data_IF_728249975800
#
_entry.id   IF_728249975800
#
_cell.length_a   1.000
_cell.length_b   1.000
_cell.length_c   1.000
_cell.angle_alpha   90.00
_cell.angle_beta   90.00
_cell.angle_gamma   90.00
#
_symmetry.space_group_name_H-M   'P 1'
#
loop_
_entity.id
_entity.type
_entity.pdbx_description
1 polymer ?
#
# COMPACT_ATOMS: atom_id res chain seq x y z
N UNK A 1 1.84 -2.78 27.74
CA UNK A 1 2.62 -1.61 28.56
C UNK A 1 1.73 -0.57 27.55
N UNK A 2 1.42 0.49 27.15
CA UNK A 2 0.62 1.15 25.78
C UNK A 2 1.23 2.20 26.15
N UNK A 3 2.62 1.61 24.68
CA UNK A 3 3.26 3.20 24.70
C UNK A 3 2.41 4.07 23.63
N UNK A 4 2.09 5.02 24.62
CA UNK A 4 1.71 6.47 23.57
C UNK A 4 2.20 6.95 22.80
N UNK A 5 1.43 6.79 21.52
CA UNK A 5 2.45 7.06 20.25
C UNK A 5 2.82 9.07 20.58
N UNK A 6 4.11 8.81 20.13
CA UNK A 6 4.74 9.67 20.38
C UNK A 6 4.45 10.52 19.34
N UNK A 7 3.56 11.29 18.42
CA UNK A 7 3.74 12.12 17.50
C UNK A 7 4.14 13.12 16.68
N UNK A 8 5.43 13.66 18.20
CA UNK A 8 6.73 14.61 17.86
C UNK A 8 7.70 13.51 17.21
N UNK A 9 7.73 12.29 17.22
CA UNK A 9 9.00 11.44 16.56
C UNK A 9 8.54 11.13 14.99
N UNK A 10 6.93 11.45 14.61
CA UNK A 10 6.37 11.43 13.38
C UNK A 10 7.02 12.24 12.56
N UNK A 11 7.55 11.26 11.38
CA UNK A 11 8.37 11.49 10.20
C UNK A 11 7.52 12.69 8.99
N UNK A 12 6.74 14.11 9.81
CA UNK A 12 5.97 14.65 8.79
C UNK A 12 6.35 14.79 7.64
N UNK A 13 7.78 15.22 7.51
CA UNK A 13 8.55 16.17 6.11
C UNK A 13 8.31 15.01 5.00
N UNK A 14 8.27 12.81 5.56
CA UNK A 14 8.62 12.28 4.67
C UNK A 14 7.32 12.62 4.21
N UNK A 15 6.22 12.32 4.73
CA UNK A 15 4.76 12.54 4.52
C UNK A 15 4.34 13.33 3.49
N UNK A 16 4.74 14.38 3.70
CA UNK A 16 4.68 15.65 2.77
C UNK A 16 5.63 15.05 1.62
N UNK A 17 7.08 14.88 1.04
CA UNK A 17 7.34 14.08 0.66
C UNK A 17 6.56 13.24 -0.65
N UNK A 18 6.45 12.04 0.56
CA UNK A 18 5.02 11.20 -0.11
C UNK A 18 3.84 11.57 -1.20
N UNK A 19 3.56 12.57 -0.11
CA UNK A 19 2.21 13.42 -0.70
C UNK A 19 2.48 14.18 -1.84
N UNK A 20 3.13 14.90 -2.28
CA UNK A 20 3.94 15.83 -3.72
C UNK A 20 4.19 14.93 -4.53
N UNK A 21 5.12 13.70 -4.49
CA UNK A 21 5.60 12.31 -5.29
C UNK A 21 3.92 11.76 -5.95
N UNK A 22 3.02 11.43 -4.51
CA UNK A 22 2.10 10.72 -5.39
C UNK A 22 0.81 11.67 -6.42
N UNK A 23 0.64 13.36 -5.62
CA UNK A 23 0.30 14.24 -6.46
C UNK A 23 0.39 14.38 -8.16
N UNK A 24 2.21 14.54 -7.76
CA UNK A 24 2.53 14.75 -9.43
C UNK A 24 2.40 13.51 -10.19
N UNK A 25 2.15 12.26 -9.32
CA UNK A 25 2.31 10.96 -10.25
C UNK A 25 0.45 10.92 -10.90
N UNK A 26 -0.25 11.25 -9.71
CA UNK A 26 -1.67 11.62 -10.56
C UNK A 26 -1.72 12.58 -11.49
N UNK A 27 -1.16 13.38 -12.03
CA UNK A 27 -1.24 14.57 -12.75
C UNK A 27 -0.36 14.00 -14.57
N UNK A 28 0.66 13.03 -14.16
CA UNK A 28 1.56 12.56 -14.79
C UNK A 28 0.38 11.53 -16.02
N UNK A 29 -0.02 10.42 -14.84
CA UNK A 29 -1.35 9.75 -15.37
C UNK A 29 -2.49 10.53 -16.04
N UNK A 30 -3.14 11.30 -15.63
CA UNK A 30 -3.97 12.13 -16.07
C UNK A 30 -3.56 12.53 -17.44
N UNK A 31 -2.21 12.88 -17.43
CA UNK A 31 -1.68 13.58 -18.93
C UNK A 31 -1.35 12.57 -20.32
N UNK A 32 -1.10 11.52 -19.51
CA UNK A 32 -1.14 10.01 -20.71
C UNK A 32 -1.94 8.99 -20.97
N UNK A 33 -2.71 9.24 -19.84
CA UNK A 33 -4.07 8.41 -20.13
C UNK A 33 -5.17 9.12 -19.03
N UNK A 34 -6.15 9.58 -19.63
CA UNK A 34 -7.20 10.23 -18.51
C UNK A 34 -8.14 9.59 -18.15
N UNK A 35 -8.37 8.25 -18.87
CA UNK A 35 -9.68 7.55 -18.30
C UNK A 35 -8.76 6.82 -16.56
N UNK A 36 -7.72 7.11 -16.62
CA UNK A 36 -6.85 5.85 -15.78
C UNK A 36 -6.82 6.98 -14.59
N UNK A 37 -6.67 8.56 -14.85
CA UNK A 37 -6.74 9.49 -13.52
C UNK A 37 -7.36 8.86 -12.19
N UNK A 38 -8.81 8.71 -12.33
CA UNK A 38 -10.19 8.42 -11.86
C UNK A 38 -9.67 7.41 -10.42
N UNK A 39 -9.33 6.34 -11.14
CA UNK A 39 -8.31 4.99 -11.00
C UNK A 39 -7.40 5.66 -9.57
N UNK A 40 -6.57 6.22 -10.38
CA UNK A 40 -5.28 6.53 -9.95
C UNK A 40 -5.47 7.63 -8.29
N UNK A 41 -6.52 8.47 -8.59
CA UNK A 41 -7.02 8.89 -7.25
C UNK A 41 -7.39 7.91 -6.24
N UNK A 42 -8.14 7.02 -6.93
CA UNK A 42 -8.72 6.12 -5.48
C UNK A 42 -7.60 5.59 -5.20
N UNK A 43 -7.03 4.68 -5.86
CA UNK A 43 -5.72 4.47 -5.20
C UNK A 43 -4.54 5.27 -4.14
N UNK A 44 -4.56 6.61 -4.48
CA UNK A 44 -4.11 7.67 -3.61
C UNK A 44 -4.75 7.90 -2.68
N UNK A 45 -5.95 7.96 -2.30
CA UNK A 45 -6.52 8.41 -1.46
C UNK A 45 -6.87 7.19 -0.04
N UNK A 46 -7.09 6.24 -1.19
CA UNK A 46 -6.72 4.57 -0.06
C UNK A 46 -6.03 4.66 0.79
N UNK A 47 -4.62 4.70 -0.21
CA UNK A 47 -3.10 4.43 0.34
C UNK A 47 -2.81 5.37 1.33
N UNK A 48 -3.28 6.80 1.48
CA UNK A 48 -3.00 7.30 2.74
C UNK A 48 -3.80 6.97 3.60
N UNK A 49 -5.25 6.88 3.28
CA UNK A 49 -6.43 6.07 4.71
C UNK A 49 -5.13 5.08 5.69
N UNK A 50 -4.67 3.72 4.13
CA UNK A 50 -4.03 2.75 5.34
C UNK A 50 -2.50 3.51 6.08
N UNK A 51 -2.11 3.86 5.13
CA UNK A 51 -0.89 4.52 5.74
C UNK A 51 -1.31 5.55 6.82
N UNK A 52 -2.12 6.29 7.41
CA UNK A 52 -2.02 6.71 8.47
C UNK A 52 -3.14 5.83 9.31
N UNK A 53 -3.78 5.04 9.12
CA UNK A 53 -4.16 3.51 9.93
C UNK A 53 -3.20 2.93 10.28
N UNK A 54 -2.02 2.44 9.63
CA UNK A 54 -1.00 1.77 9.72
C UNK A 54 0.09 2.48 10.43
N UNK A 55 0.50 3.64 10.15
CA UNK A 55 0.98 4.30 10.87
C UNK A 55 0.88 4.48 12.64
N UNK A 56 -0.64 4.48 13.08
CA UNK A 56 -1.17 4.45 14.54
C UNK A 56 -1.24 3.36 15.26
N UNK A 57 -0.81 1.85 14.57
CA UNK A 57 -0.55 0.90 15.00
C UNK A 57 0.79 0.75 15.75
N UNK A 58 1.37 0.25 16.47
CA UNK A 58 2.31 -0.35 17.65
C UNK A 58 3.22 -1.40 16.44
N UNK A 59 4.42 -0.53 16.04
CA UNK A 59 4.78 -1.84 14.84
C UNK A 59 5.20 -2.96 15.85
N UNK A 60 5.77 -2.90 17.24
CA UNK A 60 5.97 -4.25 17.84
C UNK A 60 4.93 -5.23 17.82
N UNK A 61 3.76 -4.71 18.19
CA UNK A 61 2.24 -5.73 17.58
C UNK A 61 2.05 -6.34 15.96
N UNK A 62 2.42 -5.79 15.37
CA UNK A 62 2.35 -6.16 13.71
C UNK A 62 3.53 -7.04 13.95
N UNK A 63 4.86 -6.99 14.26
CA UNK A 63 5.66 -8.11 14.78
C UNK A 63 5.81 -9.57 14.94
N UNK A 64 4.71 -9.42 16.26
CA UNK A 64 4.43 -10.46 16.72
C UNK A 64 3.48 -11.40 15.59
N UNK A 65 3.08 -10.90 14.64
CA UNK A 65 2.77 -11.97 13.38
C UNK A 65 3.68 -11.83 12.28
N UNK A 66 4.41 -11.81 12.35
CA UNK A 66 5.66 -11.92 10.78
C UNK A 66 5.41 -13.25 10.40
N UNK A 67 5.33 -13.54 11.60
CA UNK A 67 5.46 -15.46 10.55
C UNK A 67 4.05 -15.70 10.16
N UNK A 68 3.37 -15.66 10.25
CA UNK A 68 1.84 -15.46 9.87
C UNK A 68 1.85 -14.43 8.61
N UNK A 69 2.45 -13.23 8.32
CA UNK A 69 2.02 -12.30 7.25
C UNK A 69 2.66 -13.28 6.53
N UNK A 70 4.30 -13.66 6.52
CA UNK A 70 4.72 -14.43 5.77
C UNK A 70 4.23 -15.60 5.12
N UNK A 71 3.96 -16.87 5.78
CA UNK A 71 3.38 -17.73 5.53
C UNK A 71 1.58 -17.20 4.42
N UNK A 72 1.28 -16.42 4.84
CA UNK A 72 -0.22 -15.68 3.83
C UNK A 72 0.51 -15.27 2.92
N UNK A 73 1.60 -14.44 2.93
CA UNK A 73 2.44 -14.01 1.25
C UNK A 73 2.59 -15.67 0.74
N UNK A 74 3.52 -16.37 1.21
CA UNK A 74 4.21 -17.71 -0.03
C UNK A 74 2.46 -18.10 0.08
N UNK A 75 1.74 -18.39 0.74
CA UNK A 75 0.45 -19.05 0.45
C UNK A 75 -0.36 -17.92 -0.77
N UNK A 76 -0.41 -16.77 -0.60
CA UNK A 76 -1.04 -16.53 -1.95
C UNK A 76 0.02 -16.14 -3.26
N UNK A 77 0.88 -16.18 -3.11
CA UNK A 77 2.03 -16.34 -4.21
C UNK A 77 1.98 -18.12 -4.90
N UNK A 78 1.65 -19.21 -3.40
CA UNK A 78 0.94 -20.58 -4.47
C UNK A 78 -0.37 -20.52 -5.23
N UNK A 79 -1.57 -19.79 -4.23
CA UNK A 79 -2.59 -19.34 -4.79
C UNK A 79 -2.50 -18.94 -6.29
N UNK A 80 -1.76 -17.84 -6.35
CA UNK A 80 -1.43 -16.92 -7.65
C UNK A 80 -1.27 -18.06 -8.73
N UNK A 81 -0.56 -19.31 -8.75
CA UNK A 81 -0.87 -20.40 -9.82
C UNK A 81 -1.96 -21.31 -9.93
N UNK A 82 -2.56 -20.71 -9.21
CA UNK A 82 -3.96 -21.83 -9.40
C UNK A 82 -5.06 -20.90 -9.81
N UNK A 83 -5.30 -19.71 -9.08
CA UNK A 83 -6.64 -19.29 -9.03
C UNK A 83 -6.00 -17.62 -9.30
N UNK A 84 -5.05 -17.30 -10.15
CA UNK A 84 -4.55 -16.14 -10.96
C UNK A 84 -5.53 -15.47 -12.06
N UNK A 85 -5.49 -14.25 -12.54
CA UNK A 85 -5.46 -14.44 -13.82
C UNK A 85 -4.67 -13.76 -14.76
N UNK A 86 -4.47 -14.65 -15.76
CA UNK A 86 -3.68 -14.57 -16.78
C UNK A 86 -3.56 -13.52 -17.98
N UNK A 87 -2.87 -12.53 -17.74
CA UNK A 87 -2.38 -11.61 -18.62
C UNK A 87 -0.74 -10.74 -19.03
N UNK A 88 -0.84 -10.56 -20.38
CA UNK A 88 0.80 -10.14 -20.92
C UNK A 88 1.42 -11.53 -20.76
N UNK A 89 1.08 -12.58 -20.59
CA UNK A 89 2.10 -14.04 -20.73
C UNK A 89 2.23 -14.61 -19.03
N UNK A 90 1.89 -14.15 -18.21
CA UNK A 90 1.73 -14.22 -16.94
C UNK A 90 0.76 -14.53 -15.89
N UNK A 91 0.90 -15.64 -15.30
CA UNK A 91 -0.16 -15.04 -14.02
C UNK A 91 0.40 -14.62 -12.59
N UNK A 92 -0.08 -13.55 -12.39
CA UNK A 92 0.13 -12.85 -11.18
C UNK A 92 -0.46 -11.99 -10.52
N UNK A 93 -2.18 -12.09 -11.05
CA UNK A 93 -2.77 -10.88 -10.80
C UNK A 93 -3.95 -12.02 -9.97
N UNK A 94 -4.81 -11.57 -9.01
CA UNK A 94 -6.20 -11.70 -8.94
C UNK A 94 -7.08 -11.00 -9.12
N UNK A 95 -8.20 -11.23 -10.24
CA UNK A 95 -9.30 -10.57 -10.62
C UNK A 95 -10.39 -10.31 -9.89
#
# INVERSE_FOLDING_TARGET
>A
MSKLYKLKNYKFILVIYVLILNTLGVFLVGSASPGDQKKQIIGMVSGIVIMVILSLIDYSFILRFSWIIYLLAVGLLALVLVAGDSSKGAQRWFE
#
